data_IF_696449117231
#
_entry.id   IF_696449117231
#
_cell.length_a   1.000
_cell.length_b   1.000
_cell.length_c   1.000
_cell.angle_alpha   90.00
_cell.angle_beta   90.00
_cell.angle_gamma   90.00
#
_symmetry.space_group_name_H-M   'P 1'
#
loop_
_entity.id
_entity.type
_entity.pdbx_description
1 polymer ?
#
# COMPACT_ATOMS: atom_id res chain seq x y z
N UNK A 1 -29.59 -6.24 78.50
CA UNK A 1 -28.38 -6.10 78.15
C UNK A 1 -28.28 -7.18 76.37
N UNK A 2 -29.12 -8.00 76.19
CA UNK A 2 -29.29 -8.96 74.98
C UNK A 2 -29.51 -8.28 73.77
N UNK A 3 -30.90 -7.34 74.36
CA UNK A 3 -31.35 -6.32 72.97
C UNK A 3 -30.04 -5.27 72.03
N UNK A 4 -29.50 -5.10 73.09
CA UNK A 4 -28.65 -3.85 72.43
C UNK A 4 -27.49 -4.48 71.49
N UNK A 5 -26.92 -6.09 71.85
CA UNK A 5 -25.84 -6.50 71.06
C UNK A 5 -27.02 -7.17 70.02
N UNK A 6 -28.00 -7.30 70.05
CA UNK A 6 -28.46 -7.67 68.89
C UNK A 6 -28.65 -6.97 67.47
N UNK A 7 -29.16 -5.50 68.19
CA UNK A 7 -29.09 -4.48 67.35
C UNK A 7 -27.92 -3.71 66.60
N UNK A 8 -26.57 -4.31 67.48
CA UNK A 8 -25.51 -3.52 67.57
C UNK A 8 -24.74 -4.63 65.72
N UNK A 9 -25.54 -5.93 66.18
CA UNK A 9 -24.78 -7.00 64.78
C UNK A 9 -25.47 -6.67 63.76
N UNK A 10 -26.83 -6.35 63.67
CA UNK A 10 -27.58 -6.32 62.38
C UNK A 10 -26.83 -4.67 62.03
N UNK A 11 -26.61 -3.75 62.79
CA UNK A 11 -26.24 -2.52 62.12
C UNK A 11 -24.84 -2.65 61.36
N UNK A 12 -24.07 -3.75 62.11
CA UNK A 12 -22.82 -4.07 61.32
C UNK A 12 -22.64 -5.04 60.31
N UNK A 13 -23.66 -5.75 59.80
CA UNK A 13 -24.46 -6.90 58.97
C UNK A 13 -24.43 -6.10 57.66
N UNK A 14 -24.96 -4.99 58.11
CA UNK A 14 -25.64 -3.91 56.69
C UNK A 14 -24.67 -2.83 56.29
N UNK A 15 -23.65 -2.63 56.94
CA UNK A 15 -22.43 -1.97 56.64
C UNK A 15 -21.13 -2.99 55.48
N UNK A 16 -21.22 -4.10 56.12
CA UNK A 16 -20.52 -4.69 54.96
C UNK A 16 -21.16 -4.94 53.64
N UNK A 17 -22.75 -5.31 53.50
CA UNK A 17 -23.11 -4.90 52.03
C UNK A 17 -22.98 -4.22 51.61
N UNK A 18 -22.67 -2.94 51.95
CA UNK A 18 -22.70 -1.77 51.17
C UNK A 18 -21.25 -1.61 50.43
N UNK A 19 -20.15 -2.40 50.98
CA UNK A 19 -19.02 -2.20 50.68
C UNK A 19 -18.49 -3.06 49.28
N UNK A 20 -19.38 -4.18 48.93
CA UNK A 20 -19.45 -4.98 47.79
C UNK A 20 -19.59 -4.65 46.38
N UNK A 21 -20.48 -2.97 46.15
CA UNK A 21 -21.59 -2.86 45.30
C UNK A 21 -20.42 -1.67 44.08
N UNK A 22 -19.33 -1.68 44.53
CA UNK A 22 -18.23 -1.23 43.15
C UNK A 22 -17.70 -2.26 41.99
N UNK A 23 -18.22 -3.08 42.29
CA UNK A 23 -18.28 -3.44 40.85
C UNK A 23 -18.52 -2.89 39.32
N UNK A 24 -16.94 -2.16 39.38
CA UNK A 24 -17.55 -1.19 37.87
C UNK A 24 -17.91 -2.44 36.68
N UNK A 25 -19.12 -1.75 36.12
CA UNK A 25 -18.70 -2.88 34.75
C UNK A 25 -18.03 -3.09 33.87
N UNK A 26 -17.10 -4.20 33.75
CA UNK A 26 -16.78 -3.85 32.29
C UNK A 26 -17.06 -2.96 31.41
N UNK A 27 -15.69 -2.24 30.94
CA UNK A 27 -16.19 -1.25 30.08
C UNK A 27 -16.96 -2.04 28.72
N UNK A 28 -17.91 -1.74 28.13
CA UNK A 28 -18.18 -2.43 26.72
C UNK A 28 -16.97 -2.54 26.05
N UNK A 29 -16.29 -4.25 25.99
CA UNK A 29 -15.18 -4.44 25.03
C UNK A 29 -15.99 -4.23 23.22
N UNK A 30 -15.00 -3.85 22.46
CA UNK A 30 -15.47 -3.13 21.13
C UNK A 30 -15.64 -4.66 20.84
N UNK A 31 -17.08 -4.70 19.99
CA UNK A 31 -17.03 -6.00 19.28
C UNK A 31 -15.96 -5.77 18.16
N UNK A 32 -15.59 -7.29 17.96
CA UNK A 32 -14.38 -7.60 17.04
C UNK A 32 -14.90 -7.19 15.39
N UNK A 33 -13.76 -6.62 14.68
CA UNK A 33 -14.30 -5.98 13.53
C UNK A 33 -13.03 -6.58 12.22
N UNK A 34 -13.22 -7.33 11.64
CA UNK A 34 -11.85 -7.91 10.75
C UNK A 34 -12.28 -6.21 9.15
N UNK A 35 -10.99 -6.14 8.95
CA UNK A 35 -10.91 -4.84 8.18
C UNK A 35 -10.23 -5.67 6.66
N UNK A 36 -10.53 -5.35 5.53
CA UNK A 36 -10.26 -6.15 4.62
C UNK A 36 -9.21 -5.10 3.49
N UNK A 37 -8.22 -5.23 3.73
CA UNK A 37 -7.25 -3.65 3.16
C UNK A 37 -6.11 -4.31 1.58
N UNK A 38 -6.86 -3.76 0.45
CA UNK A 38 -6.23 -3.84 -0.67
C UNK A 38 -5.22 -2.90 -0.82
N UNK A 39 -4.08 -3.31 -1.21
CA UNK A 39 -3.32 -2.72 -1.52
C UNK A 39 -1.93 -2.96 -1.83
N UNK A 40 -1.48 -2.13 -2.26
CA UNK A 40 -0.16 -1.77 -3.64
C UNK A 40 0.96 -3.05 -3.15
N UNK A 41 1.17 -3.59 -4.34
CA UNK A 41 2.64 -5.07 -3.86
C UNK A 41 3.90 -4.06 -2.95
N UNK A 42 4.16 -2.95 -3.66
CA UNK A 42 5.38 -2.29 -3.12
C UNK A 42 4.95 -2.12 -1.27
N UNK A 43 4.00 -1.93 -0.88
CA UNK A 43 3.43 -1.86 -0.05
C UNK A 43 3.61 -3.06 1.72
N UNK A 44 3.81 -3.92 0.38
CA UNK A 44 4.27 -4.88 1.73
C UNK A 44 4.67 -5.39 2.88
N UNK A 45 5.69 -4.69 2.93
CA UNK A 45 6.82 -4.94 4.05
C UNK A 45 6.12 -3.94 4.95
N UNK A 46 5.93 -2.59 4.65
CA UNK A 46 5.77 -1.73 6.01
C UNK A 46 4.34 -1.37 5.80
N UNK A 47 3.42 -2.20 5.40
CA UNK A 47 1.63 -2.44 5.76
C UNK A 47 1.58 -3.15 6.61
N UNK A 48 2.50 -4.36 6.53
CA UNK A 48 2.35 -5.69 7.44
C UNK A 48 3.05 -5.44 9.10
N UNK A 49 4.14 -4.55 9.13
CA UNK A 49 5.01 -3.92 10.31
C UNK A 49 3.76 -2.81 10.56
N UNK A 50 3.35 -1.73 10.29
CA UNK A 50 2.45 -0.65 10.73
C UNK A 50 1.24 -1.58 10.82
N UNK A 51 0.52 -2.59 10.30
CA UNK A 51 -0.86 -3.24 10.45
C UNK A 51 -0.68 -4.04 11.90
N UNK A 52 0.80 -4.73 12.32
CA UNK A 52 1.10 -5.30 13.65
C UNK A 52 0.80 -4.13 14.98
N UNK A 53 1.47 -3.07 14.47
CA UNK A 53 1.33 -2.00 15.73
C UNK A 53 0.04 -1.68 15.73
N UNK A 54 -0.56 -1.56 14.67
CA UNK A 54 -2.01 -0.69 14.44
C UNK A 54 -2.94 -1.96 15.39
N UNK A 55 -3.40 -3.04 15.14
CA UNK A 55 -3.74 -4.28 15.88
C UNK A 55 -3.04 -4.61 17.18
N UNK A 56 -1.75 -4.11 17.78
CA UNK A 56 -1.19 -4.41 18.93
C UNK A 56 -1.64 -2.89 19.63
N UNK A 57 -2.62 -1.85 19.30
CA UNK A 57 -3.41 -0.97 20.21
C UNK A 57 -4.41 -1.34 20.01
N UNK A 58 -5.43 -1.81 18.86
CA UNK A 58 -6.61 -1.90 18.47
C UNK A 58 -7.27 -3.17 18.96
N UNK A 59 -7.09 -4.23 19.74
CA UNK A 59 -7.08 -5.38 20.10
C UNK A 59 -8.82 -5.96 19.62
N UNK A 60 -9.45 -5.18 18.75
CA UNK A 60 -10.97 -5.26 18.46
C UNK A 60 -10.56 -5.91 16.87
N UNK A 61 -9.86 -4.91 16.20
CA UNK A 61 -9.63 -5.08 15.02
C UNK A 61 -8.63 -5.56 14.41
N UNK A 62 -9.33 -6.46 13.73
CA UNK A 62 -7.91 -7.86 12.66
C UNK A 62 -7.84 -7.23 11.18
N UNK A 63 -6.42 -6.70 10.67
CA UNK A 63 -6.12 -6.24 9.17
C UNK A 63 -5.77 -7.67 8.85
N UNK A 64 -6.40 -7.91 7.43
CA UNK A 64 -5.89 -8.65 6.50
C UNK A 64 -5.68 -7.74 5.06
N UNK A 65 -4.61 -8.50 4.78
CA UNK A 65 -4.20 -7.93 3.82
C UNK A 65 -4.28 -8.25 2.38
N UNK A 66 -5.13 -7.95 0.85
CA UNK A 66 -4.29 -8.05 -0.07
C UNK A 66 -3.51 -7.12 -1.14
N UNK A 67 -2.20 -7.89 -1.15
CA UNK A 67 -0.77 -7.00 -1.90
C UNK A 67 -1.40 -8.02 -3.34
N UNK A 68 -1.19 -6.83 -4.61
CA UNK A 68 -0.89 -7.14 -6.02
C UNK A 68 -0.70 -5.86 -6.57
N UNK A 69 -0.65 -6.03 -7.79
CA UNK A 69 -0.66 -4.83 -8.73
C UNK A 69 -1.88 -3.81 -7.83
N UNK A 70 -2.17 -2.58 -8.45
CA UNK A 70 -3.49 -2.20 -8.15
C UNK A 70 -4.41 -2.13 -9.48
N UNK A 71 -3.96 -2.85 -10.20
CA UNK A 71 -4.33 -2.78 -11.79
C UNK A 71 -5.22 -3.93 -11.55
N UNK A 72 -4.82 -5.31 -10.53
CA UNK A 72 -5.29 -6.48 -10.32
C UNK A 72 -6.85 -6.30 -9.17
N UNK A 73 -5.98 -5.35 -7.94
CA UNK A 73 -6.77 -5.11 -6.79
C UNK A 73 -7.78 -4.35 -7.81
N UNK A 74 -7.76 -3.22 -8.56
CA UNK A 74 -8.68 -2.07 -8.83
C UNK A 74 -9.88 -3.47 -9.94
N UNK A 75 -9.45 -4.55 -10.31
CA UNK A 75 -10.71 -5.41 -11.14
C UNK A 75 -11.26 -6.15 -10.25
N UNK A 76 -10.60 -6.68 -9.23
CA UNK A 76 -11.36 -7.47 -8.02
C UNK A 76 -12.52 -6.46 -7.36
N UNK A 77 -11.69 -5.73 -6.91
CA UNK A 77 -12.88 -4.75 -6.51
C UNK A 77 -14.15 -4.42 -7.60
N UNK A 78 -14.04 -3.83 -8.50
CA UNK A 78 -15.13 -3.67 -9.75
C UNK A 78 -15.38 -5.64 -9.69
N UNK A 79 -15.36 -6.74 -9.69
CA UNK A 79 -15.46 -8.14 -9.80
C UNK A 79 -16.50 -8.12 -8.40
N UNK A 80 -16.52 -7.45 -7.56
CA UNK A 80 -17.06 -7.40 -5.72
C UNK A 80 -16.61 -7.87 -4.91
N UNK A 81 -15.28 -8.38 -5.05
CA UNK A 81 -14.68 -8.84 -3.80
C UNK A 81 -14.46 -7.84 -2.90
N UNK A 82 -14.87 -8.21 -1.52
CA UNK A 82 -14.81 -7.89 -0.39
C UNK A 82 -14.03 -6.98 0.06
N UNK A 83 -14.11 -5.82 0.14
CA UNK A 83 -12.64 -5.20 0.31
C UNK A 83 -12.92 -3.41 1.59
N UNK A 84 -12.40 -2.99 2.15
CA UNK A 84 -12.79 -1.93 3.26
C UNK A 84 -12.06 -0.70 2.67
N UNK A 85 -10.68 -0.90 2.38
CA UNK A 85 -9.81 0.34 1.85
C UNK A 85 -9.12 -0.76 1.04
N UNK A 86 -9.12 0.68 -0.12
CA UNK A 86 -8.00 0.40 -1.23
C UNK A 86 -6.69 1.73 -1.13
N UNK A 87 -5.35 0.79 -1.49
CA UNK A 87 -4.16 2.04 -1.73
C UNK A 87 -3.45 1.34 -2.77
N UNK A 88 -3.75 2.44 -3.85
CA UNK A 88 -3.40 2.82 -4.84
C UNK A 88 -1.76 2.69 -4.95
N UNK A 89 -0.75 2.31 -5.82
CA UNK A 89 0.39 3.07 -6.91
C UNK A 89 0.37 3.80 -7.20
N UNK A 90 -0.37 4.19 -7.72
CA UNK A 90 -0.92 5.04 -8.63
C UNK A 90 -2.28 5.99 -8.46
N UNK A 91 -2.61 6.94 -8.87
CA UNK A 91 -3.63 8.05 -9.02
C UNK A 91 -5.23 7.26 -10.21
N UNK A 92 -4.29 6.72 -10.76
CA UNK A 92 -5.23 6.54 -12.01
C UNK A 92 -6.17 5.12 -11.61
N UNK A 93 -5.80 4.17 -11.01
CA UNK A 93 -6.69 3.52 -10.61
C UNK A 93 -7.73 3.76 -9.59
N UNK A 94 -7.04 4.62 -8.33
CA UNK A 94 -8.12 5.25 -8.01
C UNK A 94 -8.76 5.84 -8.55
N UNK A 95 -8.37 6.57 -9.40
CA UNK A 95 -9.82 8.05 -9.91
C UNK A 95 -10.77 6.72 -10.63
N UNK A 96 -10.37 5.44 -11.42
CA UNK A 96 -11.52 4.80 -12.05
C UNK A 96 -12.38 4.45 -11.09
N UNK A 97 -11.87 3.95 -9.81
CA UNK A 97 -13.17 3.77 -9.20
C UNK A 97 -13.68 4.77 -8.42
N UNK A 98 -13.37 6.48 -8.54
CA UNK A 98 -13.99 7.26 -8.00
C UNK A 98 -15.06 8.12 -8.25
N UNK A 99 -15.91 8.43 -8.33
CA UNK A 99 -17.15 8.91 -8.76
C UNK A 99 -17.08 10.50 -8.82
N UNK A 100 -15.73 10.85 -7.88
CA UNK A 100 -15.52 12.47 -7.99
C UNK A 100 -14.65 12.67 -9.13
N UNK A 101 -14.04 11.40 -9.42
CA UNK A 101 -13.09 11.81 -10.96
C UNK A 101 -13.58 12.19 -12.01
N UNK A 102 -13.12 12.59 -12.87
CA UNK A 102 -13.55 12.85 -14.83
C UNK A 102 -14.05 11.79 -15.39
N UNK A 103 -14.75 11.71 -16.09
CA UNK A 103 -15.70 10.76 -17.22
C UNK A 103 -14.34 10.36 -18.25
N UNK A 104 -13.54 11.43 -18.55
CA UNK A 104 -12.87 10.79 -19.39
C UNK A 104 -11.50 9.71 -18.39
N UNK A 105 -11.38 9.21 -17.17
CA UNK A 105 -10.55 8.81 -16.43
C UNK A 105 -11.48 7.47 -16.26
N UNK A 106 -12.56 7.83 -15.65
CA UNK A 106 -13.53 7.18 -14.83
C UNK A 106 -14.30 6.65 -15.88
N UNK A 107 -14.41 6.12 -16.88
CA UNK A 107 -15.30 5.81 -17.91
C UNK A 107 -16.08 4.84 -17.90
N UNK A 108 -16.29 3.99 -16.84
CA UNK A 108 -17.34 3.46 -16.28
C UNK A 108 -18.18 3.75 -15.51
N UNK A 109 -18.18 4.99 -14.80
CA UNK A 109 -19.25 5.56 -13.84
C UNK A 109 -19.12 5.10 -12.92
N UNK A 110 -18.17 4.41 -12.12
CA UNK A 110 -17.82 3.71 -10.79
C UNK A 110 -17.85 4.73 -9.74
N UNK A 111 -18.59 3.73 -8.78
CA UNK A 111 -18.50 4.43 -7.22
C UNK A 111 -18.56 4.05 -6.43
N UNK A 112 -17.06 3.38 -6.16
CA UNK A 112 -16.55 2.79 -4.57
C UNK A 112 -15.62 3.31 -3.86
N UNK A 113 -15.65 4.68 -4.45
CA UNK A 113 -14.74 5.38 -3.14
C UNK A 113 -15.57 6.06 -2.44
N UNK A 114 -15.46 6.02 -0.98
CA UNK A 114 -16.27 6.77 0.35
C UNK A 114 -16.04 8.32 0.02
N UNK A 115 -16.97 8.86 -0.30
CA UNK A 115 -16.59 10.68 -0.55
C UNK A 115 -16.23 11.07 0.77
N UNK A 116 -14.76 11.82 0.77
CA UNK A 116 -14.25 12.53 2.26
C UNK A 116 -13.20 11.65 2.43
N UNK A 117 -12.93 10.45 2.37
CA UNK A 117 -12.03 9.72 2.65
C UNK A 117 -10.90 9.26 1.95
N UNK A 118 -10.96 9.85 0.67
CA UNK A 118 -9.46 10.07 -0.34
C UNK A 118 -8.70 10.71 0.09
N UNK A 119 -7.35 10.55 0.10
CA UNK A 119 -6.20 11.50 0.26
C UNK A 119 -5.02 10.82 -0.16
N UNK A 120 -3.92 11.76 -0.53
CA UNK A 120 -2.67 10.87 -0.84
C UNK A 120 -1.64 10.62 0.17
N UNK A 121 -1.62 9.77 0.34
CA UNK A 121 -0.75 9.21 1.36
C UNK A 121 0.71 9.32 0.87
N UNK A 122 1.25 8.89 0.20
CA UNK A 122 3.12 9.04 -0.03
C UNK A 122 2.91 9.47 -1.09
N UNK A 123 4.57 9.80 -1.57
CA UNK A 123 5.34 9.95 -2.39
C UNK A 123 6.41 8.91 -2.50
N UNK A 124 6.87 8.27 -3.72
CA UNK A 124 7.93 7.12 -4.01
C UNK A 124 8.41 7.67 -5.36
N UNK A 125 9.67 6.67 -5.66
CA UNK A 125 10.35 7.48 -6.82
C UNK A 125 10.55 5.55 -7.56
N UNK A 126 10.05 5.77 -8.87
CA UNK A 126 10.97 5.06 -9.70
C UNK A 126 12.59 5.07 -10.08
N UNK A 127 13.02 3.87 -9.49
CA UNK A 127 14.35 3.68 -10.14
C UNK A 127 14.61 2.30 -10.69
N UNK A 128 15.35 2.93 -11.32
CA UNK A 128 16.61 1.51 -12.49
C UNK A 128 17.60 0.93 -11.39
N UNK A 129 17.08 0.01 -11.20
CA UNK A 129 17.85 -1.50 -10.25
C UNK A 129 18.75 -2.25 -11.47
N UNK A 130 19.86 -2.99 -11.27
CA UNK A 130 20.58 -4.03 -11.85
C UNK A 130 20.86 -4.42 -10.63
N UNK A 131 20.83 -6.12 -11.38
CA UNK A 131 21.53 -7.33 -10.38
C UNK A 131 23.13 -7.18 -10.31
N UNK A 132 23.03 -7.91 -9.16
CA UNK A 132 24.65 -8.09 -8.31
C UNK A 132 25.58 -8.01 -9.63
N UNK A 133 26.69 -7.08 -9.16
CA UNK A 133 27.79 -7.25 -9.76
C UNK A 133 27.41 -6.37 -11.05
N UNK A 134 26.21 -5.57 -11.59
CA UNK A 134 26.17 -5.17 -13.06
C UNK A 134 26.37 -5.69 -14.33
N UNK A 135 26.20 -6.48 -14.68
CA UNK A 135 26.53 -7.67 -16.02
C UNK A 135 26.51 -6.75 -17.01
N UNK A 136 25.42 -6.24 -17.33
CA UNK A 136 24.58 -5.16 -17.94
C UNK A 136 25.99 -4.04 -18.04
N UNK A 137 26.48 -3.65 -17.66
CA UNK A 137 27.29 -2.17 -17.69
C UNK A 137 26.38 -0.81 -17.80
N UNK A 138 25.43 -1.01 -16.82
CA UNK A 138 23.96 -0.05 -17.17
C UNK A 138 24.21 1.10 -15.86
N UNK A 139 24.49 2.19 -16.36
CA UNK A 139 25.07 3.12 -14.50
C UNK A 139 23.75 4.61 -14.58
N UNK A 140 22.98 4.59 -15.91
CA UNK A 140 21.77 5.62 -16.05
C UNK A 140 20.82 4.89 -16.94
N UNK A 141 19.51 5.73 -17.06
CA UNK A 141 18.65 5.52 -17.80
C UNK A 141 19.07 5.79 -19.51
N UNK A 142 20.13 6.59 -19.78
CA UNK A 142 20.52 6.93 -21.04
C UNK A 142 21.57 5.72 -21.39
N UNK A 143 22.12 5.24 -20.12
CA UNK A 143 22.84 3.90 -20.85
C UNK A 143 21.64 2.69 -21.37
N UNK A 144 20.59 2.94 -20.51
CA UNK A 144 19.98 1.87 -20.47
C UNK A 144 18.90 1.80 -21.92
N UNK A 145 18.49 3.07 -22.42
CA UNK A 145 17.75 3.38 -23.79
C UNK A 145 18.59 2.96 -24.94
N UNK A 146 19.94 3.47 -24.44
CA UNK A 146 21.26 3.01 -25.52
C UNK A 146 21.05 1.64 -25.72
N UNK A 147 21.11 0.51 -24.51
CA UNK A 147 21.20 -0.68 -24.94
C UNK A 147 19.82 -1.49 -24.98
N UNK A 148 18.63 -1.05 -25.16
CA UNK A 148 17.14 -1.20 -25.57
C UNK A 148 17.31 -0.95 -27.29
N UNK A 149 17.84 0.17 -27.50
CA UNK A 149 18.04 0.03 -28.79
C UNK A 149 18.89 -0.37 -29.71
N UNK A 150 20.25 -0.71 -29.27
CA UNK A 150 21.11 -1.93 -30.02
C UNK A 150 20.66 -2.66 -29.92
N UNK A 151 19.07 -3.62 -29.20
CA UNK A 151 19.27 -4.82 -28.55
C UNK A 151 19.68 -5.72 -27.98
N UNK A 152 20.90 -5.35 -27.23
CA UNK A 152 21.80 -5.73 -26.44
C UNK A 152 20.91 -6.03 -24.76
N UNK A 153 20.24 -5.08 -24.16
CA UNK A 153 20.08 -5.63 -22.87
C UNK A 153 18.66 -6.15 -22.81
N UNK A 154 18.33 -6.87 -21.63
CA UNK A 154 16.59 -7.54 -21.47
C UNK A 154 16.28 -6.84 -19.89
N UNK A 155 15.24 -6.14 -20.41
CA UNK A 155 14.61 -5.36 -19.17
C UNK A 155 13.16 -5.85 -18.84
N UNK A 156 13.64 -5.65 -17.19
CA UNK A 156 12.38 -6.60 -16.16
C UNK A 156 11.65 -4.96 -15.94
N UNK A 157 10.03 -5.01 -16.09
CA UNK A 157 8.95 -4.41 -16.39
C UNK A 157 7.47 -4.57 -15.87
N UNK A 158 6.93 -3.96 -15.14
CA UNK A 158 5.65 -4.18 -14.99
C UNK A 158 4.75 -4.04 -16.01
N UNK A 159 3.40 -5.28 -16.49
CA UNK A 159 2.69 -5.12 -17.70
C UNK A 159 2.09 -3.79 -17.71
N UNK A 160 0.71 -3.40 -18.70
CA UNK A 160 0.63 -2.36 -18.70
C UNK A 160 -0.87 -2.24 -17.72
N UNK A 161 -1.28 -2.69 -16.95
CA UNK A 161 -2.07 -2.74 -15.94
C UNK A 161 -1.10 -2.88 -14.34
N UNK A 162 -0.11 -2.70 -14.37
CA UNK A 162 0.73 -2.68 -13.06
C UNK A 162 1.22 -1.21 -12.78
N UNK A 163 1.16 -0.41 -11.95
CA UNK A 163 1.38 1.08 -12.09
C UNK A 163 2.46 1.34 -12.50
N UNK A 164 3.62 0.95 -11.88
CA UNK A 164 5.04 1.10 -12.51
C UNK A 164 5.21 0.66 -14.01
N UNK A 165 4.91 -0.39 -14.30
CA UNK A 165 4.82 -0.68 -15.87
C UNK A 165 4.69 0.93 -16.64
N UNK A 166 3.43 1.64 -16.40
CA UNK A 166 2.56 2.71 -16.89
C UNK A 166 4.03 3.71 -16.18
N UNK A 167 4.55 3.77 -15.70
CA UNK A 167 5.52 4.72 -15.42
C UNK A 167 6.40 4.40 -16.15
N UNK A 168 7.05 3.14 -16.52
CA UNK A 168 7.99 2.55 -17.57
C UNK A 168 7.44 2.94 -18.74
N UNK A 169 6.19 2.93 -19.33
CA UNK A 169 5.93 3.23 -20.99
C UNK A 169 6.10 5.14 -20.55
N UNK A 170 5.52 5.86 -19.47
CA UNK A 170 6.07 7.27 -20.03
C UNK A 170 7.91 7.82 -20.01
N UNK A 171 8.41 6.93 -19.18
CA UNK A 171 10.21 6.49 -19.81
C UNK A 171 10.45 6.47 -20.58
N UNK A 172 9.64 5.22 -21.44
CA UNK A 172 9.84 4.71 -22.82
C UNK A 172 9.62 6.26 -23.78
N UNK A 173 8.39 6.86 -23.55
CA UNK A 173 8.02 8.20 -24.18
C UNK A 173 8.87 9.28 -24.59
N UNK A 174 9.29 9.13 -23.01
CA UNK A 174 10.39 10.06 -22.94
C UNK A 174 11.89 10.02 -24.03
N UNK A 175 12.41 8.53 -24.04
CA UNK A 175 13.72 8.24 -24.88
C UNK A 175 13.21 7.68 -25.91
N UNK A 176 11.80 8.10 -26.37
CA UNK A 176 11.35 7.74 -27.76
C UNK A 176 11.51 6.63 -27.94
N UNK A 177 11.35 5.48 -27.01
CA UNK A 177 11.82 3.86 -27.16
C UNK A 177 10.06 3.34 -27.61
N UNK A 178 9.93 2.38 -28.16
CA UNK A 178 8.51 2.04 -28.78
C UNK A 178 8.84 0.45 -27.92
N UNK A 179 7.93 0.22 -27.18
CA UNK A 179 7.38 -1.06 -26.68
C UNK A 179 7.41 -1.70 -26.98
N UNK A 180 6.48 -2.11 -28.57
CA UNK A 180 5.84 -3.13 -29.37
C UNK A 180 7.18 -3.63 -29.57
N UNK A 181 7.80 -2.70 -30.61
CA UNK A 181 9.26 -3.24 -30.90
C UNK A 181 10.13 -3.90 -30.26
N UNK A 182 10.57 -3.07 -28.88
CA UNK A 182 11.39 -3.85 -27.75
C UNK A 182 10.79 -5.65 -27.37
N UNK A 183 9.55 -5.46 -27.57
CA UNK A 183 8.99 -6.75 -27.00
C UNK A 183 9.31 -7.96 -27.94
N UNK A 184 9.23 -6.94 -29.06
CA UNK A 184 9.21 -8.40 -30.53
C UNK A 184 10.36 -8.58 -31.11
N UNK A 185 11.27 -7.76 -30.42
CA UNK A 185 12.96 -8.05 -30.17
C UNK A 185 13.52 -8.94 -29.24
N UNK A 186 12.66 -8.96 -28.21
CA UNK A 186 13.12 -9.72 -26.75
C UNK A 186 13.71 -8.90 -26.09
N UNK A 187 13.61 -7.90 -25.98
CA UNK A 187 14.65 -6.92 -24.98
C UNK A 187 14.01 -6.47 -23.86
N UNK A 188 12.16 -7.28 -23.43
CA UNK A 188 11.43 -7.23 -22.82
C UNK A 188 10.99 -8.34 -21.76
N UNK A 189 11.05 -8.04 -20.33
CA UNK A 189 9.79 -9.54 -19.40
C UNK A 189 8.89 -8.43 -19.00
N UNK A 190 7.92 -9.00 -17.91
CA UNK A 190 7.05 -8.60 -18.09
C UNK A 190 6.51 -9.09 -16.42
N UNK A 191 6.22 -8.83 -15.47
CA UNK A 191 5.80 -8.69 -14.53
C UNK A 191 4.19 -8.49 -14.25
N UNK A 192 3.36 -9.36 -13.68
CA UNK A 192 1.96 -8.80 -13.22
C UNK A 192 1.59 -8.05 -12.04
N UNK A 193 3.39 -7.71 -11.13
CA UNK A 193 3.22 -7.21 -10.26
C UNK A 193 4.86 -6.10 -10.03
N UNK A 194 5.01 -4.92 -9.06
CA UNK A 194 6.43 -4.68 -8.85
C UNK A 194 7.25 -5.91 -8.48
N UNK A 195 6.67 -6.67 -7.35
CA UNK A 195 7.66 -8.16 -6.52
C UNK A 195 7.81 -8.89 -7.14
N UNK A 196 7.21 -9.52 -8.74
CA UNK A 196 7.76 -10.28 -9.92
C UNK A 196 8.94 -9.22 -10.68
N UNK A 197 8.57 -7.91 -11.08
CA UNK A 197 9.92 -7.43 -11.38
C UNK A 197 11.18 -7.87 -10.41
N UNK A 198 11.16 -7.27 -9.43
CA UNK A 198 12.12 -7.19 -8.10
C UNK A 198 12.80 -8.46 -8.72
N UNK A 199 12.14 -9.64 -8.58
CA UNK A 199 12.81 -11.09 -8.13
C UNK A 199 13.11 -11.48 -9.10
N UNK A 200 12.89 -10.50 -10.86
CA UNK A 200 13.69 -11.40 -11.98
C UNK A 200 15.30 -10.47 -11.67
N UNK A 201 15.27 -9.44 -11.31
CA UNK A 201 16.34 -8.53 -11.17
C UNK A 201 17.41 -8.92 -10.36
N UNK A 202 16.62 -9.25 -8.99
CA UNK A 202 17.87 -10.32 -8.06
C UNK A 202 18.08 -11.24 -8.03
N UNK A 203 17.55 -12.17 -9.17
CA UNK A 203 17.52 -13.57 -9.67
C UNK A 203 18.92 -13.49 -10.61
N UNK A 204 19.07 -11.93 -10.91
CA UNK A 204 20.13 -11.83 -12.20
C UNK A 204 19.62 -12.61 -13.67
N UNK A 205 18.22 -12.57 -14.15
CA UNK A 205 17.20 -13.11 -14.80
C UNK A 205 17.26 -12.01 -15.77
N UNK A 206 17.73 -11.24 -16.14
CA UNK A 206 17.41 -9.81 -16.45
C UNK A 206 18.61 -8.75 -16.46
N UNK A 207 19.20 -7.99 -17.07
CA UNK A 207 20.19 -6.76 -16.74
C UNK A 207 19.70 -5.79 -16.21
N UNK A 208 18.77 -5.17 -16.31
CA UNK A 208 17.82 -4.44 -15.45
C UNK A 208 16.69 -4.47 -15.27
N UNK A 209 15.69 -3.53 -14.38
CA UNK A 209 14.54 -3.39 -14.32
C UNK A 209 14.41 -1.77 -13.45
N UNK A 210 13.10 -1.60 -14.14
CA UNK A 210 11.92 -0.87 -13.30
C UNK A 210 11.29 -1.00 -11.87
N UNK A 211 11.90 -0.50 -11.47
CA UNK A 211 10.84 -0.37 -10.21
C UNK A 211 10.79 0.59 -8.86
N UNK A 212 10.17 0.55 -7.77
CA UNK A 212 9.94 1.73 -7.51
C UNK A 212 11.52 1.46 -6.01
N UNK A 213 11.69 2.67 -5.64
CA UNK A 213 12.47 2.90 -4.51
C UNK A 213 12.26 2.26 -3.61
N UNK A 214 11.06 2.12 -2.37
CA UNK A 214 10.96 1.14 -1.79
C UNK A 214 11.06 0.08 -1.82
N UNK A 215 10.72 -0.86 -2.94
CA UNK A 215 11.03 -1.78 -3.47
C UNK A 215 12.67 -2.56 -3.72
N UNK A 216 13.66 -1.39 -3.76
CA UNK A 216 14.91 -1.67 -4.34
C UNK A 216 15.34 -1.40 -2.74
N UNK A 217 15.24 -0.91 -2.03
CA UNK A 217 15.50 -1.14 -0.75
C UNK A 217 14.92 -2.07 0.19
N UNK A 218 13.81 -2.44 0.67
CA UNK A 218 13.46 -3.98 1.22
C UNK A 218 14.13 -4.84 0.43
N UNK A 219 14.50 -5.39 -0.77
CA UNK A 219 15.25 -6.30 -1.31
C UNK A 219 16.68 -6.13 -1.47
N UNK A 220 17.73 -4.68 -0.54
CA UNK A 220 18.62 -4.78 -0.76
C UNK A 220 19.39 -4.60 -2.14
N UNK A 221 18.61 -3.64 -3.22
CA UNK A 221 19.45 -3.95 -4.22
C UNK A 221 20.02 -3.01 -5.03
N UNK A 222 20.66 -3.48 -5.81
CA UNK A 222 21.35 -1.79 -6.69
C UNK A 222 20.91 -0.97 -7.12
N UNK A 223 20.89 -0.01 -7.23
CA UNK A 223 19.90 1.25 -7.73
C UNK A 223 20.91 1.79 -8.19
N UNK A 224 20.92 2.35 -9.78
CA UNK A 224 22.30 3.03 -10.15
C UNK A 224 21.29 4.38 -10.78
N UNK A 225 20.33 4.26 -10.91
CA UNK A 225 19.54 5.61 -11.45
C UNK A 225 17.98 5.99 -11.18
N UNK A 226 17.63 6.79 -11.13
CA UNK A 226 16.18 7.12 -10.27
C UNK A 226 15.70 8.49 -11.22
N UNK A 227 14.42 8.30 -11.85
CA UNK A 227 13.55 8.96 -12.80
C UNK A 227 13.02 10.05 -12.02
N UNK A 228 13.35 11.20 -13.12
CA UNK A 228 12.71 12.75 -12.57
C UNK A 228 11.60 12.36 -13.27
N UNK A 229 10.72 13.72 -12.50
CA UNK A 229 9.31 13.93 -12.53
C UNK A 229 9.21 14.63 -13.99
N UNK A 230 10.03 15.03 -15.23
CA UNK A 230 10.19 15.64 -16.30
C UNK A 230 9.45 13.76 -17.07
N UNK A 231 10.73 12.82 -16.62
CA UNK A 231 10.65 11.38 -17.36
C UNK A 231 8.94 10.46 -17.01
N UNK A 232 8.66 10.60 -15.92
CA UNK A 232 7.66 9.78 -15.76
C UNK A 232 6.51 10.31 -14.80
N UNK A 233 6.45 12.05 -14.25
CA UNK A 233 5.81 12.65 -13.37
C UNK A 233 6.34 12.07 -11.95
N UNK A 234 4.76 12.55 -10.89
CA UNK A 234 5.40 12.28 -9.48
C UNK A 234 4.56 11.01 -9.08
N UNK A 235 5.27 10.07 -8.38
CA UNK A 235 4.35 8.63 -7.84
C UNK A 235 3.99 8.82 -6.82
N UNK A 236 2.34 8.80 -7.09
CA UNK A 236 1.95 9.24 -5.26
C UNK A 236 0.83 8.38 -5.03
N UNK A 237 0.68 7.85 -4.13
CA UNK A 237 0.10 6.39 -3.60
C UNK A 237 -1.31 6.71 -3.11
N UNK A 238 -2.59 7.01 -4.02
CA UNK A 238 -3.62 7.56 -2.46
C UNK A 238 -4.31 6.18 -1.95
N UNK A 239 -4.75 6.77 -1.22
CA UNK A 239 -5.58 5.82 -0.16
C UNK A 239 -6.92 6.40 0.48
N UNK A 240 -8.27 5.65 0.22
CA UNK A 240 -9.21 6.01 0.48
C UNK A 240 -10.20 4.44 0.73
N UNK A 241 -11.11 4.59 2.21
CA UNK A 241 -12.01 3.77 2.53
C UNK A 241 -13.11 3.79 0.92
N UNK A 242 -13.30 1.86 0.96
CA UNK A 242 -14.52 2.10 0.23
C UNK A 242 -15.74 2.02 0.45
N UNK A 243 -16.99 2.75 -0.51
CA UNK A 243 -18.10 2.88 -0.21
C UNK A 243 -19.00 1.39 0.53
N UNK A 244 -18.67 0.63 0.05
CA UNK A 244 -19.08 -0.75 -0.17
C UNK A 244 -18.64 -1.63 1.45
N UNK A 245 -17.96 -0.85 2.06
CA UNK A 245 -17.24 -1.08 4.03
C UNK A 245 -18.19 -1.24 4.45
N UNK A 246 -18.42 -2.68 5.10
CA UNK A 246 -19.63 -2.37 5.92
C UNK A 246 -18.90 -2.08 7.68
N UNK A 247 -17.74 -1.44 7.51
CA UNK A 247 -16.62 -0.59 9.01
C UNK A 247 -15.71 0.36 8.49
N UNK A 248 -16.93 1.55 8.02
CA UNK A 248 -16.44 2.42 7.22
C UNK A 248 -15.66 3.61 8.40
N UNK A 249 -16.15 3.92 9.47
CA UNK A 249 -15.55 4.26 10.70
C UNK A 249 -14.42 3.73 11.27
N UNK A 250 -14.15 2.22 11.45
CA UNK A 250 -13.34 1.80 11.70
C UNK A 250 -12.03 1.49 10.51
N UNK A 251 -12.02 1.77 9.25
CA UNK A 251 -11.59 1.76 8.10
C UNK A 251 -10.62 3.42 7.90
N UNK A 252 -11.72 4.27 8.20
CA UNK A 252 -11.38 5.08 8.54
C UNK A 252 -10.05 5.56 9.49
N UNK A 253 -10.52 5.14 11.12
CA UNK A 253 -9.28 5.28 12.13
C UNK A 253 -8.10 4.52 11.51
N UNK A 254 -8.21 3.28 10.32
CA UNK A 254 -6.68 2.93 10.28
C UNK A 254 -6.24 3.64 9.40
N UNK A 255 -7.04 4.28 8.26
CA UNK A 255 -6.43 5.53 7.23
C UNK A 255 -5.77 6.61 8.22
N UNK A 256 -5.98 7.40 9.44
CA UNK A 256 -5.53 8.47 9.98
C UNK A 256 -4.38 7.78 10.62
N UNK A 257 -4.08 6.98 11.56
CA UNK A 257 -3.20 6.00 11.65
C UNK A 257 -2.14 5.94 11.21
N UNK A 258 -2.03 5.87 9.83
CA UNK A 258 -1.31 6.09 8.72
C UNK A 258 -0.72 7.17 8.12
N UNK A 259 -1.67 8.09 8.95
CA UNK A 259 -0.35 9.08 8.77
C UNK A 259 -0.20 10.29 10.41
N UNK A 260 0.02 9.12 11.20
CA UNK A 260 0.58 9.30 12.44
C UNK A 260 1.92 9.05 12.32
N UNK A 261 2.91 10.18 12.70
CA UNK A 261 4.33 10.00 13.32
C UNK A 261 4.98 8.47 12.87
N UNK A 262 4.27 7.29 13.95
CA UNK A 262 4.52 6.24 13.72
C UNK A 262 4.52 5.72 12.42
N UNK A 263 3.69 5.93 11.91
CA UNK A 263 3.60 5.05 10.44
C UNK A 263 4.33 5.68 9.86
N UNK A 264 4.70 7.30 10.21
CA UNK A 264 5.24 8.05 8.66
C UNK A 264 6.70 7.75 9.09
N UNK A 265 7.16 7.26 10.30
CA UNK A 265 8.93 6.72 10.47
C UNK A 265 8.60 5.57 9.20
N UNK A 266 8.49 4.20 9.84
CA UNK A 266 8.19 3.30 8.66
C UNK A 266 8.42 3.60 7.45
N UNK A 267 7.59 4.37 6.88
CA UNK A 267 7.12 4.49 6.06
C UNK A 267 8.63 5.44 5.24
N UNK A 268 9.51 5.79 5.79
CA UNK A 268 10.09 6.67 5.76
C UNK A 268 11.84 5.77 5.73
N UNK A 269 11.51 4.82 6.70
CA UNK A 269 12.50 3.80 6.74
C UNK A 269 13.10 3.14 5.03
N UNK A 270 12.13 3.06 4.63
CA UNK A 270 12.06 2.18 2.99
C UNK A 270 12.15 3.30 1.63
N UNK A 271 12.40 4.52 2.36
CA UNK A 271 12.28 5.69 1.40
C UNK A 271 11.41 6.24 0.85
N UNK A 272 10.36 5.90 1.08
CA UNK A 272 8.55 6.55 0.83
C UNK A 272 8.44 7.98 1.89
N UNK A 273 7.82 8.99 1.64
CA UNK A 273 7.59 10.32 1.52
C UNK A 273 5.99 10.44 1.93
N UNK A 274 6.05 10.52 3.17
CA UNK A 274 4.43 10.83 3.70
C UNK A 274 4.47 12.45 3.23
N UNK A 275 2.67 12.33 2.81
CA UNK A 275 2.28 13.73 2.16
C UNK A 275 1.16 14.22 2.93
N UNK A 276 1.57 14.00 4.64
CA UNK A 276 0.34 14.39 5.49
C UNK A 276 0.88 16.47 5.60
#
# INVERSE_FOLDING_TARGET
>A
MKAKKLVALLLALTLLVALCGCGGKPAPTAEPVELIVFAAASMTETLTEIGESYMAEHKNVTLTFNFDSSGTLKTQIQEGADCDIFISAAPKQMNQLDAAASSDVNTEGLDFVLQGSRFDLLENKVTLAVPDGNPGNIHSYDDLAEGLQAGSVLLAMGNSDVPVGQYTQKIFAYYGLDEEALAANGCLTYGSNVKEVTTQVSEGAVDAGIIYGSDAFSAGMNVVDSATAEMCGQVIYPAAVLNVSAHQAEAQAFLDYLKTDAAGDVFRSVGLSPMN
#
